data_IF_184586948510
#
_entry.id   IF_184586948510
#
_cell.length_a   1.000
_cell.length_b   1.000
_cell.length_c   1.000
_cell.angle_alpha   90.00
_cell.angle_beta   90.00
_cell.angle_gamma   90.00
#
_symmetry.space_group_name_H-M   'P 1'
#
loop_
_entity.id
_entity.type
_entity.pdbx_description
1 polymer ?
#
# COMPACT_ATOMS: atom_id res chain seq x y z
N UNK A 1 -26.97 -19.90 71.79
CA UNK A 1 -26.70 -20.70 70.82
C UNK A 1 -27.46 -20.77 69.95
N UNK A 2 -28.70 -21.94 69.62
CA UNK A 2 -29.65 -22.43 68.65
C UNK A 2 -29.74 -21.40 67.81
N UNK A 3 -30.88 -20.46 68.44
CA UNK A 3 -31.96 -19.13 67.48
C UNK A 3 -30.94 -18.18 66.82
N UNK A 4 -29.57 -17.96 66.82
CA UNK A 4 -28.52 -17.66 66.79
C UNK A 4 -28.25 -17.88 65.52
N UNK A 5 -27.60 -18.97 65.43
CA UNK A 5 -27.02 -20.03 64.52
C UNK A 5 -28.05 -20.76 63.27
N UNK A 6 -29.37 -20.67 63.58
CA UNK A 6 -30.44 -20.58 62.67
C UNK A 6 -30.72 -19.25 61.62
N UNK A 7 -30.45 -18.07 62.80
CA UNK A 7 -30.66 -17.06 62.17
C UNK A 7 -29.41 -16.66 61.32
N UNK A 8 -28.28 -17.08 61.47
CA UNK A 8 -26.92 -16.83 60.81
C UNK A 8 -26.81 -17.53 59.24
N UNK A 9 -28.22 -18.80 59.52
CA UNK A 9 -28.18 -19.81 58.92
C UNK A 9 -28.93 -19.36 57.26
N UNK A 10 -29.75 -18.91 57.60
CA UNK A 10 -31.01 -18.04 56.76
C UNK A 10 -30.27 -16.75 55.91
N UNK A 11 -29.39 -16.14 56.99
CA UNK A 11 -28.79 -14.63 56.38
C UNK A 11 -27.72 -15.18 55.09
N UNK A 12 -27.06 -16.16 55.78
CA UNK A 12 -26.09 -16.89 54.60
C UNK A 12 -26.72 -17.48 53.25
N UNK A 13 -28.04 -17.86 53.56
CA UNK A 13 -28.81 -18.59 52.42
C UNK A 13 -28.94 -17.17 51.37
N UNK A 14 -29.49 -16.03 51.91
CA UNK A 14 -30.40 -15.12 51.22
C UNK A 14 -28.85 -14.48 50.91
N UNK A 15 -27.58 -14.31 51.19
CA UNK A 15 -26.36 -13.91 50.37
C UNK A 15 -25.40 -15.18 49.65
N UNK A 16 -25.59 -15.94 49.62
CA UNK A 16 -25.64 -17.21 48.83
C UNK A 16 -26.57 -16.89 47.57
N UNK A 17 -27.63 -16.99 47.54
CA UNK A 17 -28.71 -16.38 46.57
C UNK A 17 -28.46 -15.50 45.54
N UNK A 18 -27.79 -13.91 46.38
CA UNK A 18 -27.90 -12.88 45.77
C UNK A 18 -26.18 -13.10 45.11
N UNK A 19 -25.68 -13.89 45.63
CA UNK A 19 -24.05 -14.38 45.11
C UNK A 19 -24.85 -15.01 43.84
N UNK A 20 -25.24 -16.14 43.70
CA UNK A 20 -25.75 -16.70 42.69
C UNK A 20 -26.41 -15.96 41.28
N UNK A 21 -27.43 -14.94 42.05
CA UNK A 21 -27.86 -14.18 41.13
C UNK A 21 -26.58 -12.92 40.39
N UNK A 22 -25.84 -12.71 41.31
CA UNK A 22 -24.67 -11.97 40.27
C UNK A 22 -24.16 -12.79 39.25
N UNK A 23 -23.54 -13.88 39.65
CA UNK A 23 -22.91 -14.90 38.73
C UNK A 23 -23.51 -15.24 37.44
N UNK A 24 -25.34 -15.64 37.14
CA UNK A 24 -25.87 -15.77 36.41
C UNK A 24 -25.67 -14.69 35.53
N UNK A 25 -25.84 -13.18 36.52
CA UNK A 25 -25.61 -11.82 35.47
C UNK A 25 -24.43 -11.62 34.79
N UNK A 26 -23.16 -11.89 35.58
CA UNK A 26 -22.07 -11.71 35.09
C UNK A 26 -21.35 -13.05 33.82
N UNK A 27 -22.32 -14.50 33.98
CA UNK A 27 -22.35 -15.13 32.40
C UNK A 27 -23.00 -15.03 31.73
N UNK A 28 -23.78 -14.30 31.69
CA UNK A 28 -24.76 -13.52 30.87
C UNK A 28 -23.83 -12.36 29.89
N UNK A 29 -23.39 -11.85 30.59
CA UNK A 29 -22.56 -10.82 30.43
C UNK A 29 -21.72 -11.00 29.24
N UNK A 30 -20.92 -12.24 29.81
CA UNK A 30 -19.10 -12.71 29.56
C UNK A 30 -19.85 -13.53 27.78
N UNK A 31 -21.13 -14.18 28.06
CA UNK A 31 -21.59 -14.73 26.72
C UNK A 31 -21.96 -13.72 25.78
N UNK A 32 -22.64 -13.01 25.91
CA UNK A 32 -22.86 -11.79 25.11
C UNK A 32 -21.40 -10.84 24.24
N UNK A 33 -20.33 -10.69 25.40
CA UNK A 33 -19.30 -10.14 24.91
C UNK A 33 -18.28 -11.21 24.12
N UNK A 34 -18.61 -12.70 24.14
CA UNK A 34 -17.82 -13.53 23.69
C UNK A 34 -18.91 -13.55 21.84
N UNK A 35 -20.26 -13.45 22.11
CA UNK A 35 -20.49 -13.96 20.84
C UNK A 35 -20.81 -12.66 19.85
N UNK A 36 -20.58 -11.23 21.15
CA UNK A 36 -20.25 -9.99 19.94
C UNK A 36 -18.31 -9.92 19.47
N UNK A 37 -17.59 -10.20 20.04
CA UNK A 37 -16.71 -10.66 19.84
C UNK A 37 -15.93 -11.87 18.56
N UNK A 38 -17.09 -12.65 18.49
CA UNK A 38 -16.50 -13.46 17.12
C UNK A 38 -17.21 -13.63 16.10
N UNK A 39 -18.40 -12.56 16.35
CA UNK A 39 -19.48 -12.47 14.97
C UNK A 39 -18.28 -11.25 14.58
N UNK A 40 -17.44 -10.37 15.15
CA UNK A 40 -16.70 -8.92 14.77
C UNK A 40 -15.65 -9.40 14.02
N UNK A 41 -14.84 -10.81 14.80
CA UNK A 41 -13.80 -11.58 14.21
C UNK A 41 -13.83 -11.96 13.10
N UNK A 42 -15.48 -12.70 12.71
CA UNK A 42 -15.86 -13.28 11.30
C UNK A 42 -15.75 -11.90 10.50
N UNK A 43 -16.76 -11.02 10.52
CA UNK A 43 -17.17 -9.92 9.79
C UNK A 43 -15.03 -9.61 9.33
N UNK A 44 -14.41 -8.85 10.27
CA UNK A 44 -13.22 -8.18 10.28
C UNK A 44 -11.78 -9.24 9.55
N UNK A 45 -12.26 -9.99 9.64
CA UNK A 45 -11.79 -11.50 8.54
C UNK A 45 -12.29 -11.52 7.35
N UNK A 46 -13.57 -11.58 6.88
CA UNK A 46 -13.75 -12.07 5.70
C UNK A 46 -14.73 -11.03 5.03
N UNK A 47 -15.84 -10.50 5.64
CA UNK A 47 -16.06 -9.26 5.47
C UNK A 47 -16.42 -8.23 5.07
N UNK A 48 -15.14 -7.23 5.87
CA UNK A 48 -14.74 -6.00 5.91
C UNK A 48 -13.81 -6.38 4.25
N UNK A 49 -13.93 -5.07 3.40
CA UNK A 49 -13.50 -5.30 2.49
C UNK A 49 -11.74 -5.13 2.28
N UNK A 50 -11.35 -4.30 3.02
CA UNK A 50 -10.00 -3.85 3.81
C UNK A 50 -9.37 -5.60 4.37
N UNK A 51 -9.85 -6.14 4.67
CA UNK A 51 -9.42 -7.53 4.69
C UNK A 51 -8.55 -8.56 3.64
N UNK A 52 -7.64 -8.91 3.70
CA UNK A 52 -6.57 -9.73 2.13
C UNK A 52 -7.34 -11.12 2.29
N UNK A 53 -8.17 -11.48 3.39
CA UNK A 53 -9.04 -12.62 2.94
C UNK A 53 -10.73 -12.33 2.63
N UNK A 54 -10.92 -10.83 2.68
CA UNK A 54 -12.26 -10.41 2.46
C UNK A 54 -12.60 -11.21 1.16
N UNK A 55 -14.09 -12.20 1.14
CA UNK A 55 -14.74 -12.75 0.30
C UNK A 55 -16.00 -11.61 -0.67
N UNK A 56 -15.25 -10.60 -0.32
CA UNK A 56 -15.85 -9.41 -1.30
C UNK A 56 -14.43 -8.86 -1.92
N UNK A 57 -13.55 -9.16 -1.86
CA UNK A 57 -12.04 -8.69 -2.41
C UNK A 57 -12.07 -9.48 -3.58
N UNK A 58 -12.06 -8.73 -5.26
CA UNK A 58 -11.61 -9.38 -6.32
C UNK A 58 -10.82 -10.73 -5.89
N UNK A 59 -9.46 -9.89 -5.43
CA UNK A 59 -8.30 -11.14 -5.11
C UNK A 59 -8.41 -12.20 -4.55
N UNK A 60 -9.46 -12.27 -3.87
CA UNK A 60 -9.76 -13.46 -2.80
C UNK A 60 -10.01 -14.73 -4.42
N UNK A 61 -10.55 -14.28 -5.20
CA UNK A 61 -11.15 -15.04 -5.92
C UNK A 61 -10.34 -15.39 -7.43
N UNK A 62 -8.97 -14.45 -7.44
CA UNK A 62 -8.16 -14.52 -8.92
C UNK A 62 -7.22 -15.88 -8.46
N UNK A 63 -7.84 -17.02 -8.46
CA UNK A 63 -7.04 -18.74 -8.94
C UNK A 63 -6.03 -18.62 -9.52
N UNK A 64 -5.20 -17.31 -9.93
CA UNK A 64 -4.59 -17.21 -11.20
C UNK A 64 -2.76 -16.70 -10.53
N UNK A 65 -1.95 -17.32 -10.39
CA UNK A 65 -0.42 -17.11 -9.82
C UNK A 65 0.01 -17.32 -11.19
N UNK A 66 1.07 -16.12 -11.26
CA UNK A 66 1.44 -15.71 -12.44
C UNK A 66 2.75 -15.28 -12.20
N UNK A 67 4.27 -16.17 -12.38
CA UNK A 67 5.27 -16.60 -12.04
C UNK A 67 6.35 -16.26 -13.48
N UNK A 68 7.65 -15.75 -13.26
CA UNK A 68 8.35 -15.46 -14.27
C UNK A 68 9.57 -16.35 -13.58
N UNK A 69 10.18 -16.85 -14.90
CA UNK A 69 11.73 -17.43 -14.98
C UNK A 69 12.96 -16.04 -14.35
N UNK A 70 12.65 -15.62 -14.80
CA UNK A 70 13.21 -14.25 -14.14
C UNK A 70 12.43 -12.39 -14.09
N UNK A 71 12.06 -12.79 -12.70
CA UNK A 71 11.42 -11.66 -11.95
C UNK A 71 11.85 -10.00 -11.87
N UNK A 72 13.65 -9.85 -12.31
CA UNK A 72 14.64 -8.75 -12.42
C UNK A 72 14.25 -8.55 -14.30
N UNK A 73 13.71 -8.97 -14.72
CA UNK A 73 13.57 -8.88 -16.31
C UNK A 73 11.86 -8.57 -16.73
N UNK A 74 11.39 -9.39 -16.54
CA UNK A 74 9.71 -9.07 -16.71
C UNK A 74 8.57 -9.55 -15.71
N UNK A 75 8.07 -8.78 -14.94
CA UNK A 75 6.90 -9.19 -13.97
C UNK A 75 5.71 -8.84 -14.70
N UNK A 76 5.03 -9.98 -14.89
CA UNK A 76 3.48 -10.03 -15.55
C UNK A 76 2.02 -10.19 -14.23
N UNK A 77 1.29 -9.14 -14.66
CA UNK A 77 0.03 -9.12 -13.82
C UNK A 77 -1.11 -9.49 -14.43
N UNK A 78 -1.68 -10.66 -14.32
CA UNK A 78 -2.90 -11.37 -15.06
C UNK A 78 -4.53 -10.59 -13.76
N UNK A 79 -5.31 -10.34 -14.74
CA UNK A 79 -6.73 -9.54 -14.32
C UNK A 79 -7.40 -11.20 -14.19
N UNK A 80 -8.77 -10.81 -14.07
CA UNK A 80 -9.81 -11.92 -14.12
C UNK A 80 -10.18 -12.60 -15.32
N UNK A 81 -9.61 -13.90 -15.43
CA UNK A 81 -10.28 -14.74 -16.75
C UNK A 81 -8.92 -14.62 -17.96
N UNK A 82 -7.38 -14.41 -17.14
CA UNK A 82 -6.48 -14.46 -18.04
C UNK A 82 -6.14 -15.94 -18.01
N UNK A 83 -5.90 -16.41 -19.33
CA UNK A 83 -5.36 -18.22 -19.58
C UNK A 83 -4.82 -18.18 -18.99
N UNK A 84 -4.45 -19.46 -18.56
CA UNK A 84 -3.21 -20.42 -18.21
C UNK A 84 -2.78 -20.82 -18.68
N UNK A 85 -1.85 -20.52 -19.88
CA UNK A 85 -0.84 -20.68 -20.73
C UNK A 85 0.95 -20.27 -20.51
N UNK A 86 1.92 -20.82 -20.74
CA UNK A 86 2.93 -20.52 -20.57
C UNK A 86 3.52 -19.72 -21.64
N UNK A 87 3.71 -18.59 -21.54
CA UNK A 87 4.66 -17.57 -22.86
C UNK A 87 5.95 -17.27 -22.48
N UNK A 88 6.66 -17.30 -23.49
CA UNK A 88 7.77 -17.20 -23.62
C UNK A 88 7.98 -15.85 -24.85
N UNK A 89 9.03 -15.41 -23.62
CA UNK A 89 9.55 -13.66 -24.28
C UNK A 89 10.85 -13.92 -24.44
N UNK A 90 11.46 -13.02 -25.85
CA UNK A 90 12.63 -13.06 -25.77
C UNK A 90 12.81 -11.10 -26.08
N UNK A 91 13.04 -10.84 -24.38
CA UNK A 91 13.95 -9.23 -24.64
C UNK A 91 15.36 -9.10 -25.67
N UNK A 92 15.19 -8.49 -26.35
CA UNK A 92 16.51 -8.05 -26.72
C UNK A 92 16.94 -6.58 -26.55
N UNK A 93 15.96 -5.74 -25.93
CA UNK A 93 16.68 -4.48 -25.30
C UNK A 93 15.28 -3.81 -24.82
N UNK A 94 15.81 -3.07 -23.53
CA UNK A 94 14.93 -2.48 -22.97
C UNK A 94 14.64 -0.81 -23.33
N UNK A 95 13.59 -0.39 -22.98
CA UNK A 95 13.13 0.96 -23.15
C UNK A 95 13.85 1.88 -22.71
N UNK A 96 14.83 2.60 -23.02
CA UNK A 96 15.03 3.65 -22.34
C UNK A 96 14.40 5.46 -22.80
N UNK A 97 14.82 5.70 -22.03
CA UNK A 97 14.04 7.33 -21.66
C UNK A 97 14.63 7.83 -22.40
N UNK A 98 14.78 8.90 -23.73
CA UNK A 98 15.42 9.95 -24.60
C UNK A 98 16.38 10.51 -23.71
N UNK A 99 17.54 10.58 -24.05
CA UNK A 99 18.79 11.23 -23.16
C UNK A 99 19.82 11.81 -24.72
N UNK A 100 19.85 13.08 -23.89
CA UNK A 100 20.66 13.68 -24.71
C UNK A 100 22.19 14.68 -23.82
N UNK A 101 23.28 14.12 -24.00
CA UNK A 101 24.36 14.85 -23.34
C UNK A 101 25.28 14.92 -24.21
N UNK A 102 25.56 16.63 -23.48
CA UNK A 102 26.25 17.76 -23.71
C UNK A 102 27.50 17.70 -23.24
N UNK A 103 28.54 17.33 -24.35
CA UNK A 103 30.16 17.65 -23.02
C UNK A 103 30.31 19.13 -23.62
N UNK A 104 30.94 19.58 -22.54
CA UNK A 104 31.15 21.04 -22.19
C UNK A 104 32.98 21.22 -22.37
N UNK A 105 33.52 21.47 -23.39
CA UNK A 105 34.70 21.80 -23.20
C UNK A 105 35.01 22.91 -21.85
N UNK A 106 36.07 22.12 -20.51
CA UNK A 106 36.28 23.35 -19.44
C UNK A 106 37.00 24.62 -19.76
N UNK A 107 37.61 24.53 -21.15
CA UNK A 107 38.97 24.95 -21.14
C UNK A 107 38.21 26.30 -22.10
N UNK A 108 37.17 26.29 -22.47
CA UNK A 108 36.29 27.80 -23.16
C UNK A 108 35.25 28.17 -22.33
N UNK A 109 34.74 29.85 -22.55
CA UNK A 109 33.46 30.22 -22.04
C UNK A 109 32.14 29.93 -22.62
N UNK A 110 31.06 29.56 -21.31
CA UNK A 110 29.96 28.87 -21.48
C UNK A 110 29.27 29.45 -23.05
N UNK A 111 29.52 31.04 -23.32
CA UNK A 111 29.12 31.66 -24.14
C UNK A 111 29.73 31.44 -25.67
N UNK A 112 30.86 30.79 -25.86
CA UNK A 112 31.43 30.30 -26.84
C UNK A 112 30.75 28.56 -27.52
N UNK A 113 30.53 27.81 -26.43
CA UNK A 113 29.52 26.31 -26.52
C UNK A 113 28.33 26.64 -26.47
N UNK A 114 27.52 27.77 -26.65
CA UNK A 114 25.98 28.11 -26.61
C UNK A 114 25.85 29.91 -27.49
N UNK A 115 26.68 29.69 -28.71
CA UNK A 115 26.68 31.28 -29.26
C UNK A 115 25.35 31.82 -29.23
N UNK A 116 24.92 33.02 -29.17
CA UNK A 116 23.64 33.76 -29.13
C UNK A 116 23.52 33.42 -30.71
N UNK A 117 21.81 33.20 -30.88
CA UNK A 117 21.43 33.54 -32.23
C UNK A 117 21.26 35.10 -32.51
N UNK A 118 21.01 35.16 -33.96
CA UNK A 118 20.65 36.82 -34.30
C UNK A 118 20.13 37.79 -34.10
N UNK A 119 18.88 37.11 -32.38
CA UNK A 119 18.37 37.97 -31.19
C UNK A 119 18.84 37.86 -30.07
N UNK A 120 20.39 37.58 -29.80
CA UNK A 120 20.75 37.50 -28.52
C UNK A 120 20.71 36.56 -27.75
N UNK A 121 19.64 35.39 -27.93
CA UNK A 121 19.54 34.86 -26.97
C UNK A 121 19.90 33.25 -28.00
N UNK A 122 20.42 32.22 -27.02
CA UNK A 122 20.69 30.71 -27.05
C UNK A 122 20.04 30.00 -26.40
N UNK A 123 19.44 28.83 -27.22
CA UNK A 123 18.78 28.15 -27.49
C UNK A 123 18.56 26.49 -27.60
N UNK A 124 18.28 25.35 -26.57
CA UNK A 124 18.44 23.89 -26.46
C UNK A 124 16.83 23.51 -27.22
N UNK A 125 16.83 22.62 -28.27
CA UNK A 125 16.17 21.81 -29.02
C UNK A 125 15.94 20.88 -28.18
N UNK A 126 15.40 20.14 -27.69
CA UNK A 126 15.01 18.62 -27.36
C UNK A 126 13.40 17.95 -27.89
N UNK A 127 13.64 17.26 -28.65
CA UNK A 127 12.21 16.61 -29.10
C UNK A 127 11.25 17.50 -29.03
N UNK A 128 11.58 18.57 -29.51
CA UNK A 128 10.28 19.67 -30.34
C UNK A 128 10.12 20.69 -29.17
N UNK A 129 10.81 20.39 -27.88
CA UNK A 129 11.12 21.60 -26.76
C UNK A 129 11.83 22.34 -26.78
N UNK A 130 11.54 23.68 -26.49
CA UNK A 130 12.61 24.76 -26.87
C UNK A 130 13.06 25.30 -25.50
N UNK A 131 14.15 25.02 -24.94
CA UNK A 131 14.95 25.83 -24.07
C UNK A 131 15.59 26.87 -24.37
N UNK A 132 15.52 28.18 -23.61
CA UNK A 132 16.14 29.30 -23.62
C UNK A 132 17.30 29.27 -22.59
N UNK A 133 18.26 29.68 -23.18
CA UNK A 133 19.49 29.68 -22.06
C UNK A 133 19.58 31.54 -21.83
N UNK A 134 19.93 31.78 -21.28
CA UNK A 134 20.10 33.32 -20.64
C UNK A 134 21.79 33.49 -19.91
N UNK A 135 22.52 34.41 -19.94
CA UNK A 135 23.87 34.97 -19.72
C UNK A 135 24.06 34.36 -17.75
N UNK A 136 22.97 34.37 -17.09
CA UNK A 136 22.75 34.04 -15.53
C UNK A 136 22.35 32.59 -15.32
N UNK A 137 22.27 31.62 -16.55
CA UNK A 137 22.18 30.54 -16.31
C UNK A 137 23.02 29.54 -16.07
N UNK A 138 23.02 28.68 -15.04
CA UNK A 138 23.90 27.65 -14.78
C UNK A 138 23.29 26.31 -15.26
N UNK A 139 24.39 25.78 -15.42
CA UNK A 139 24.70 24.11 -15.64
C UNK A 139 23.19 23.39 -15.21
N UNK A 140 23.12 23.71 -13.73
CA UNK A 140 21.91 22.68 -13.09
C UNK A 140 20.73 23.79 -12.97
N UNK A 141 20.32 25.23 -13.39
CA UNK A 141 19.34 25.85 -13.87
C UNK A 141 18.67 25.35 -15.33
N UNK A 142 19.27 25.09 -16.15
CA UNK A 142 19.12 24.22 -17.79
C UNK A 142 18.77 23.01 -17.69
N UNK A 143 19.23 22.88 -16.90
CA UNK A 143 18.95 20.98 -16.27
C UNK A 143 17.62 21.21 -15.61
N UNK A 144 16.99 21.86 -14.87
CA UNK A 144 15.87 22.10 -14.18
C UNK A 144 14.54 22.82 -15.22
N UNK A 145 15.17 23.35 -16.17
CA UNK A 145 14.71 23.88 -17.69
C UNK A 145 13.07 23.26 -18.23
#
# INVERSE_FOLDING_TARGET
>A
EGIIEASMIRDKEKVNKAKQDQQIVKWKQEIYRDIIKESKNLYDKYLNGDSPNSITNKKAYSATRITSSDESIIVAKGSAGAEKINYQFAVSQMAEPAKVTIKLNSSDPIVQQFPPNASGASSLNIGGVNIPISEQDTTSTIVSK
#
